data_IF_363356908745
#
_entry.id   IF_363356908745
#
_cell.length_a   1.000
_cell.length_b   1.000
_cell.length_c   1.000
_cell.angle_alpha   90.00
_cell.angle_beta   90.00
_cell.angle_gamma   90.00
#
_symmetry.space_group_name_H-M   'P 1'
#
loop_
_entity.id
_entity.type
_entity.pdbx_description
1 polymer ?
#
# COMPACT_ATOMS: atom_id res chain seq x y z
N UNK A 1 -14.33 5.32 28.51
CA UNK A 1 -13.12 4.80 28.94
C UNK A 1 -13.14 3.05 28.81
N UNK A 2 -12.99 3.05 27.82
CA UNK A 2 -12.81 1.73 26.98
C UNK A 2 -11.53 0.84 26.29
N UNK A 3 -10.75 0.50 27.36
CA UNK A 3 -9.49 -0.59 26.80
C UNK A 3 -9.59 -1.26 25.88
N UNK A 4 -9.89 -1.54 24.79
CA UNK A 4 -9.14 -2.96 24.37
C UNK A 4 -8.43 -3.44 23.74
N UNK A 5 -8.02 -4.31 24.74
CA UNK A 5 -6.28 -5.06 25.19
C UNK A 5 -6.81 -6.31 23.84
N UNK A 6 -5.71 -5.97 22.80
CA UNK A 6 -5.37 -6.93 21.64
C UNK A 6 -4.35 -7.82 22.38
N UNK A 7 -4.76 -9.10 22.36
CA UNK A 7 -4.25 -10.33 23.19
C UNK A 7 -3.49 -10.90 22.22
N UNK A 8 -2.80 -11.12 21.89
CA UNK A 8 -1.53 -11.84 21.35
C UNK A 8 -2.13 -13.23 21.46
N UNK A 9 -2.45 -14.39 20.66
CA UNK A 9 -2.63 -15.35 20.79
C UNK A 9 -1.01 -16.09 20.45
N UNK A 10 -0.18 -16.61 21.62
CA UNK A 10 0.74 -17.07 20.90
C UNK A 10 0.49 -18.86 21.01
N UNK A 11 0.84 -19.20 19.92
CA UNK A 11 0.24 -20.78 19.69
C UNK A 11 1.61 -21.47 20.37
N UNK A 12 1.52 -22.36 21.45
CA UNK A 12 2.43 -23.15 21.56
C UNK A 12 1.89 -25.01 21.16
N UNK A 13 3.23 -24.75 20.67
CA UNK A 13 3.46 -26.24 19.72
C UNK A 13 3.99 -27.01 21.33
N UNK A 14 2.53 -28.70 21.63
CA UNK A 14 2.81 -29.15 21.73
C UNK A 14 3.67 -30.35 21.24
N UNK A 15 5.37 -30.74 21.69
CA UNK A 15 5.84 -31.43 21.30
C UNK A 15 5.12 -32.93 22.08
N UNK A 16 4.81 -33.91 21.01
CA UNK A 16 4.36 -35.16 21.73
C UNK A 16 5.79 -35.96 21.29
N UNK A 17 6.68 -36.60 22.21
CA UNK A 17 7.58 -37.90 22.13
C UNK A 17 7.10 -38.78 21.97
N UNK A 18 7.18 -39.20 20.85
CA UNK A 18 6.86 -41.33 20.49
C UNK A 18 8.17 -41.36 19.64
N UNK A 19 8.77 -42.36 20.53
CA UNK A 19 9.93 -43.53 19.75
C UNK A 19 9.43 -44.39 19.19
N UNK A 20 9.59 -44.42 17.65
CA UNK A 20 9.61 -45.52 16.79
C UNK A 20 9.62 -45.88 15.36
N UNK A 21 10.81 -45.98 15.02
CA UNK A 21 11.36 -46.69 13.40
C UNK A 21 11.89 -45.60 12.73
N UNK A 22 12.45 -44.95 12.16
CA UNK A 22 12.95 -44.99 10.68
C UNK A 22 11.93 -43.95 9.71
N UNK A 23 11.29 -43.48 10.03
CA UNK A 23 11.42 -42.17 8.85
C UNK A 23 11.73 -40.55 9.29
N UNK A 24 12.46 -40.14 8.20
CA UNK A 24 12.98 -39.23 8.82
C UNK A 24 12.55 -38.14 8.56
N UNK A 25 11.89 -36.74 8.99
CA UNK A 25 11.04 -36.27 9.11
C UNK A 25 11.26 -35.69 8.16
N UNK A 26 10.27 -35.38 7.02
CA UNK A 26 10.23 -34.67 5.48
C UNK A 26 10.09 -33.13 6.59
N UNK A 27 10.89 -32.47 6.45
CA UNK A 27 10.53 -30.49 7.05
C UNK A 27 10.33 -30.19 5.81
N UNK A 28 8.93 -30.28 5.62
CA UNK A 28 8.66 -29.52 4.57
C UNK A 28 8.89 -27.48 5.26
N UNK A 29 9.83 -27.54 4.24
CA UNK A 29 10.57 -25.81 4.20
C UNK A 29 8.92 -25.22 3.53
N UNK A 30 8.16 -24.56 4.83
CA UNK A 30 7.29 -23.49 4.27
C UNK A 30 8.31 -22.49 3.58
N UNK A 31 7.64 -22.57 2.25
CA UNK A 31 8.07 -21.66 1.06
C UNK A 31 8.36 -20.23 2.22
N UNK A 32 9.38 -19.80 2.06
CA UNK A 32 9.61 -18.18 2.20
C UNK A 32 8.75 -17.04 1.58
N UNK A 33 7.85 -16.72 2.02
CA UNK A 33 7.04 -15.36 1.18
C UNK A 33 8.28 -14.88 0.81
N UNK A 34 7.97 -15.13 -0.68
CA UNK A 34 8.67 -14.17 -1.76
C UNK A 34 8.47 -12.67 -1.50
N UNK A 35 9.54 -11.72 -0.99
CA UNK A 35 9.61 -10.50 -0.59
C UNK A 35 8.55 -9.75 -1.57
N UNK A 36 7.84 -8.89 -1.39
CA UNK A 36 7.47 -7.75 -2.59
C UNK A 36 8.25 -7.35 -3.08
N UNK A 37 8.40 -6.81 -4.68
CA UNK A 37 9.35 -6.64 -5.48
C UNK A 37 9.57 -4.95 -5.25
N UNK A 38 10.30 -3.99 -5.27
CA UNK A 38 10.32 -2.73 -4.95
C UNK A 38 9.34 -2.22 -5.58
N UNK A 39 8.63 -2.51 -6.54
CA UNK A 39 7.77 -1.93 -7.40
C UNK A 39 6.50 -2.06 -6.55
N UNK A 40 5.74 -3.41 -6.19
CA UNK A 40 4.79 -3.14 -5.53
C UNK A 40 5.20 -2.33 -3.92
N UNK A 41 6.26 -2.41 -3.93
CA UNK A 41 6.44 -1.82 -2.17
C UNK A 41 6.44 -0.12 -2.54
N UNK A 42 6.70 0.45 -3.34
CA UNK A 42 6.39 1.46 -3.22
C UNK A 42 4.82 1.94 -4.12
N UNK A 43 4.45 1.29 -4.85
CA UNK A 43 2.96 1.22 -5.36
C UNK A 43 2.25 0.74 -3.51
N UNK A 44 2.48 -0.05 -2.68
CA UNK A 44 1.54 0.17 -1.69
C UNK A 44 2.15 1.35 -0.41
N UNK A 45 3.17 1.62 -0.54
CA UNK A 45 3.45 3.37 0.05
C UNK A 45 2.76 4.48 -0.43
N UNK A 46 2.74 4.51 -2.07
CA UNK A 46 1.39 5.57 -2.46
C UNK A 46 -0.02 4.91 -1.87
N UNK A 47 0.24 4.18 -1.62
CA UNK A 47 -1.85 3.62 -1.70
C UNK A 47 -2.00 4.44 -0.36
N UNK A 48 -0.99 3.60 0.98
CA UNK A 48 -1.24 4.30 2.50
C UNK A 48 -1.03 5.93 2.54
N UNK A 49 -0.23 6.32 1.52
CA UNK A 49 -0.17 7.64 2.19
C UNK A 49 -1.21 8.61 0.79
N UNK A 50 -2.11 8.17 0.04
CA UNK A 50 -3.32 8.40 -0.69
C UNK A 50 -4.06 7.97 0.04
N UNK A 51 -4.24 7.09 1.01
CA UNK A 51 -5.61 6.26 1.94
C UNK A 51 -5.09 7.87 3.11
N UNK A 52 -4.58 7.90 3.52
CA UNK A 52 -3.96 8.99 4.71
C UNK A 52 -4.58 10.48 3.88
N UNK A 53 -4.08 10.51 2.95
CA UNK A 53 -4.85 12.26 2.49
C UNK A 53 -6.23 11.91 2.32
N UNK A 54 -7.17 10.82 1.90
CA UNK A 54 -8.44 10.98 1.99
C UNK A 54 -9.20 10.95 3.40
N UNK A 55 -8.40 10.48 4.27
CA UNK A 55 -8.97 10.59 5.70
C UNK A 55 -8.81 12.12 5.93
N UNK A 56 -7.99 12.39 5.80
CA UNK A 56 -7.88 14.08 6.47
C UNK A 56 -8.63 14.77 5.52
N UNK A 57 -8.81 14.63 4.13
CA UNK A 57 -9.85 15.46 3.63
C UNK A 57 -11.12 15.17 4.18
N UNK A 58 -11.60 14.13 3.96
CA UNK A 58 -12.64 13.95 4.89
C UNK A 58 -13.57 14.74 6.45
N UNK A 59 -12.02 14.84 6.99
CA UNK A 59 -11.86 15.76 8.44
C UNK A 59 -11.87 17.38 8.08
N UNK A 60 -11.84 18.13 6.77
CA UNK A 60 -11.70 18.95 6.11
C UNK A 60 -10.53 19.44 6.75
N UNK A 61 -9.07 18.71 6.55
CA UNK A 61 -7.53 19.22 7.29
C UNK A 61 -6.52 18.82 5.56
N UNK A 62 -6.69 19.97 5.15
CA UNK A 62 -6.53 19.94 3.73
C UNK A 62 -4.41 20.18 4.12
N UNK A 63 -4.62 20.41 4.89
CA UNK A 63 -2.73 21.16 4.87
C UNK A 63 -2.11 19.84 5.06
N UNK A 64 -2.69 18.42 6.47
CA UNK A 64 -2.66 17.59 6.48
C UNK A 64 -2.65 16.37 5.34
N UNK A 65 -4.14 16.55 4.03
CA UNK A 65 -4.38 15.63 3.13
C UNK A 65 -3.05 16.39 2.16
N UNK A 66 -2.51 17.49 1.99
CA UNK A 66 -1.64 18.23 0.85
C UNK A 66 -0.29 17.38 1.12
N UNK A 67 -0.34 16.95 2.84
CA UNK A 67 1.11 16.46 2.90
C UNK A 67 1.17 15.20 3.01
N UNK A 68 0.26 14.28 2.97
CA UNK A 68 0.18 12.75 2.64
C UNK A 68 -0.03 12.89 1.07
N UNK A 69 -0.48 13.80 0.50
CA UNK A 69 -0.72 13.90 -1.24
C UNK A 69 0.69 13.69 -1.76
N UNK A 70 1.82 15.19 -0.77
CA UNK A 70 3.49 14.36 -1.44
C UNK A 70 4.05 13.84 -1.36
N UNK A 71 3.67 12.71 -0.31
CA UNK A 71 4.20 12.05 -0.32
C UNK A 71 3.63 10.47 -0.98
N UNK A 72 2.51 10.47 -1.30
CA UNK A 72 1.70 9.66 -2.65
C UNK A 72 3.01 10.04 -3.99
N UNK A 73 3.03 11.53 -4.29
CA UNK A 73 3.95 11.76 -5.19
C UNK A 73 5.07 11.07 -5.58
N UNK A 74 5.73 11.37 -4.06
CA UNK A 74 7.47 10.68 -4.08
C UNK A 74 7.54 9.28 -4.15
N UNK A 75 6.41 8.90 -3.50
CA UNK A 75 6.29 7.32 -3.87
C UNK A 75 5.73 6.67 -5.31
N UNK A 76 5.28 7.54 -5.70
CA UNK A 76 4.91 6.97 -7.61
C UNK A 76 5.79 7.41 -7.93
N UNK A 77 6.82 8.34 -7.86
CA UNK A 77 8.19 8.70 -8.53
C UNK A 77 9.18 7.95 -8.60
N UNK A 78 8.94 7.02 -7.45
CA UNK A 78 10.10 5.90 -7.13
C UNK A 78 9.42 4.76 -8.03
N UNK A 79 8.07 4.13 -7.79
CA UNK A 79 7.49 3.22 -8.58
C UNK A 79 7.44 3.37 -9.91
N UNK A 80 7.72 4.82 -10.71
CA UNK A 80 7.82 5.02 -11.94
C UNK A 80 9.35 4.21 -12.61
N UNK A 81 10.33 4.28 -11.16
CA UNK A 81 11.71 3.83 -11.64
C UNK A 81 11.58 2.20 -11.25
N UNK A 82 11.05 1.86 -10.34
CA UNK A 82 11.14 0.45 -10.08
C UNK A 82 10.55 -0.29 -10.48
N UNK A 83 9.57 0.02 -11.40
CA UNK A 83 8.36 -0.63 -12.41
C UNK A 83 8.99 -0.87 -13.59
N UNK A 84 9.82 -0.30 -14.10
CA UNK A 84 10.46 -0.55 -15.58
C UNK A 84 10.68 -1.75 -15.38
N UNK A 85 10.49 -2.51 -16.74
CA UNK A 85 10.27 -3.60 -16.76
C UNK A 85 8.87 -4.73 -16.95
N UNK A 86 8.30 -3.76 -15.79
CA UNK A 86 6.53 -4.41 -15.44
C UNK A 86 6.32 -4.34 -17.26
N UNK A 87 4.80 -4.96 -17.30
CA UNK A 87 3.82 -4.62 -18.36
C UNK A 87 3.70 -3.11 -19.02
N UNK A 88 3.71 -2.55 -19.77
CA UNK A 88 3.45 -0.95 -20.16
C UNK A 88 2.15 -0.56 -19.34
N UNK A 89 0.86 -1.08 -18.75
CA UNK A 89 -0.06 -0.42 -18.49
C UNK A 89 0.19 -0.69 -17.08
N UNK A 90 1.16 -0.77 -16.31
CA UNK A 90 1.75 -0.69 -15.18
C UNK A 90 2.15 0.93 -15.08
N UNK A 91 2.82 0.79 -15.66
CA UNK A 91 3.39 2.78 -15.97
C UNK A 91 2.24 3.65 -16.67
N UNK A 92 1.30 3.14 -17.22
CA UNK A 92 0.05 3.51 -17.56
C UNK A 92 -0.45 4.34 -16.19
N UNK A 93 -1.05 3.29 -15.41
CA UNK A 93 -1.53 3.24 -14.45
C UNK A 93 -0.88 4.27 -13.80
N UNK A 94 0.60 3.98 -12.75
CA UNK A 94 1.18 5.31 -12.62
C UNK A 94 1.27 6.58 -12.66
N UNK A 95 1.27 6.78 -14.12
CA UNK A 95 1.35 8.04 -14.88
C UNK A 95 -0.06 8.93 -14.43
N UNK A 96 -1.48 7.60 -14.96
CA UNK A 96 -2.39 8.15 -14.58
C UNK A 96 -3.02 9.04 -12.79
N UNK A 97 -2.03 7.84 -11.85
CA UNK A 97 -2.38 8.07 -10.51
C UNK A 97 -1.37 9.51 -10.51
N UNK A 98 -0.37 9.90 -10.43
CA UNK A 98 0.77 10.88 -10.69
C UNK A 98 -0.17 12.36 -10.63
N UNK A 99 -0.73 11.96 -11.90
CA UNK A 99 -1.72 13.11 -12.62
C UNK A 99 -2.87 13.65 -11.97
N UNK A 100 -3.49 12.78 -11.30
CA UNK A 100 -4.95 12.97 -10.30
C UNK A 100 -3.98 13.55 -8.93
N UNK A 101 -3.18 12.23 -8.25
CA UNK A 101 -2.46 13.31 -6.76
C UNK A 101 -1.86 14.73 -7.49
N UNK A 102 -1.35 14.75 -8.44
CA UNK A 102 -1.39 16.17 -9.04
C UNK A 102 -2.53 17.16 -8.51
N UNK A 103 -3.73 16.57 -9.32
CA UNK A 103 -4.89 17.43 -9.07
C UNK A 103 -5.29 17.67 -7.57
N UNK A 104 -5.28 16.84 -7.13
CA UNK A 104 -5.44 16.65 -4.84
C UNK A 104 -4.79 17.82 -4.50
N UNK A 105 -3.23 17.89 -5.12
CA UNK A 105 -2.64 18.81 -4.28
C UNK A 105 -3.10 20.21 -4.32
N UNK A 106 -3.52 20.36 -5.53
CA UNK A 106 -3.73 21.52 -6.15
C UNK A 106 -5.64 22.08 -5.14
N UNK A 107 -6.06 21.11 -5.56
CA UNK A 107 -7.44 21.51 -4.75
C UNK A 107 -7.42 21.47 -2.89
N UNK A 108 -5.91 21.21 -2.34
CA UNK A 108 -6.02 20.90 -1.29
C UNK A 108 -4.87 22.39 -0.87
N UNK A 109 -4.30 23.20 -1.69
CA UNK A 109 -3.62 24.15 -2.00
C UNK A 109 -4.96 25.52 -1.57
N UNK A 110 -5.79 25.31 -2.43
CA UNK A 110 -7.14 26.21 -2.15
C UNK A 110 -8.24 26.10 -1.69
N UNK A 111 -7.85 24.74 -0.45
CA UNK A 111 -9.21 24.94 0.71
C UNK A 111 -9.72 24.24 0.15
N UNK A 112 -9.78 23.09 -1.17
CA UNK A 112 -11.22 22.51 -1.92
C UNK A 112 -11.43 21.03 -1.49
N UNK A 113 -11.31 20.81 0.15
CA UNK A 113 -11.46 19.24 0.18
C UNK A 113 -12.52 18.49 -0.46
N UNK A 114 -13.17 18.69 -0.64
CA UNK A 114 -14.70 18.62 -1.44
C UNK A 114 -13.83 17.34 -3.06
N UNK A 115 -12.86 18.48 -3.54
CA UNK A 115 -12.65 18.54 -5.33
C UNK A 115 -11.26 17.38 -4.39
N UNK A 116 -10.58 18.40 -3.56
CA UNK A 116 -9.71 17.30 -3.43
C UNK A 116 -9.74 15.34 -3.36
N UNK A 117 -10.45 14.95 -2.21
CA UNK A 117 -11.41 13.85 -2.43
C UNK A 117 -11.50 13.23 -3.85
N UNK A 118 -11.99 13.93 -4.62
CA UNK A 118 -12.35 13.57 -5.95
C UNK A 118 -11.20 12.86 -6.51
N UNK A 119 -10.53 13.66 -6.41
CA UNK A 119 -9.12 13.15 -7.35
C UNK A 119 -8.32 12.33 -6.62
N UNK A 120 -8.06 12.22 -5.18
CA UNK A 120 -7.55 10.98 -4.33
C UNK A 120 -8.45 9.83 -4.78
N UNK A 121 -9.41 10.08 -4.84
CA UNK A 121 -9.96 8.66 -5.30
C UNK A 121 -9.82 7.93 -6.39
N UNK A 122 -9.73 9.18 -7.58
CA UNK A 122 -8.96 8.81 -9.00
C UNK A 122 -7.57 7.93 -8.36
N UNK A 123 -6.96 8.54 -7.97
CA UNK A 123 -5.50 8.37 -7.79
C UNK A 123 -5.43 6.90 -6.89
N UNK A 124 -5.97 6.32 -5.98
CA UNK A 124 -6.46 5.48 -5.42
C UNK A 124 -7.08 4.16 -6.34
N UNK A 125 -7.59 4.44 -7.12
CA UNK A 125 -8.35 3.26 -8.42
C UNK A 125 -7.31 3.28 -9.33
N UNK A 126 -5.83 4.29 -9.49
CA UNK A 126 -5.28 3.89 -10.51
C UNK A 126 -4.03 2.71 -9.94
N UNK A 127 -3.80 3.66 -8.63
CA UNK A 127 -2.61 2.65 -8.02
C UNK A 127 -3.33 1.11 -7.91
N UNK A 128 -4.50 0.93 -7.13
CA UNK A 128 -4.82 -0.44 -7.10
C UNK A 128 -5.31 -1.17 -8.83
N UNK A 129 -4.85 -0.50 -9.64
CA UNK A 129 -4.80 -1.21 -10.93
C UNK A 129 -3.18 -1.47 -11.57
N UNK A 130 -2.20 -0.28 -11.05
CA UNK A 130 -0.93 -0.56 -11.23
C UNK A 130 -0.75 -1.98 -10.31
N UNK A 131 -0.78 -2.47 -8.94
CA UNK A 131 -0.74 -2.98 -7.78
C UNK A 131 -1.12 -4.21 -8.66
N UNK A 132 -2.44 -4.56 -8.98
CA UNK A 132 -2.88 -5.60 -9.86
C UNK A 132 -2.49 -6.14 -10.96
N UNK A 133 -1.78 -4.95 -11.79
CA UNK A 133 -1.13 -5.67 -13.03
C UNK A 133 0.78 -6.11 -12.72
N UNK A 134 1.00 -5.54 -11.60
CA UNK A 134 2.26 -5.76 -11.34
C UNK A 134 2.73 -6.91 -10.39
N UNK A 135 2.03 -7.95 -10.05
CA UNK A 135 1.73 -8.83 -9.30
C UNK A 135 1.96 -10.01 -9.86
#
# INVERSE_FOLDING_TARGET
>A
MFRSRITAAAVSSVMAAGAAAGIAPVVLATPAAAAASPCVNDLTSAQTSNDAAIAADQANDTRTARTHDLSTAVSLVAALGDCLGQPQVVGANILTASASNATAVVYNLIGASGSALGAEQATASAITQALADAS
#
